data_IF_511401377756
#
_entry.id   IF_511401377756
#
_cell.length_a   1.000
_cell.length_b   1.000
_cell.length_c   1.000
_cell.angle_alpha   90.00
_cell.angle_beta   90.00
_cell.angle_gamma   90.00
#
_symmetry.space_group_name_H-M   'P 1'
#
loop_
_entity.id
_entity.type
_entity.pdbx_description
1 polymer ?
#
# COMPACT_ATOMS: atom_id res chain seq x y z
N UNK A 1 19.17 -31.97 12.40
CA UNK A 1 18.64 -31.12 11.76
C UNK A 1 19.29 -29.25 11.75
N UNK A 2 20.07 -29.19 10.30
CA UNK A 2 20.80 -28.37 10.54
C UNK A 2 20.03 -26.92 10.08
N UNK A 3 20.06 -26.17 11.18
CA UNK A 3 19.65 -24.78 11.35
C UNK A 3 20.92 -24.03 10.56
N UNK A 4 20.64 -23.78 9.38
CA UNK A 4 21.14 -22.87 8.05
C UNK A 4 21.26 -21.49 9.18
N UNK A 5 22.58 -20.79 9.25
CA UNK A 5 22.83 -19.62 10.01
C UNK A 5 21.69 -18.62 8.66
N UNK A 6 20.65 -17.82 9.59
CA UNK A 6 19.77 -16.92 8.28
C UNK A 6 20.89 -15.72 8.29
N UNK A 7 21.06 -15.60 7.09
CA UNK A 7 21.71 -14.58 6.38
C UNK A 7 21.20 -13.15 6.95
N UNK A 8 21.99 -11.85 7.48
CA UNK A 8 21.27 -10.91 7.69
C UNK A 8 19.86 -10.47 6.50
N UNK A 9 19.11 -9.90 7.03
CA UNK A 9 18.06 -10.15 5.85
C UNK A 9 17.96 -8.47 5.25
N UNK A 10 18.38 -8.63 4.09
CA UNK A 10 18.25 -7.61 2.49
C UNK A 10 17.36 -7.49 1.71
N UNK A 11 17.08 -5.93 1.92
CA UNK A 11 15.59 -5.79 1.35
C UNK A 11 15.48 -6.64 -0.55
N UNK A 12 16.59 -6.86 -0.97
CA UNK A 12 16.11 -7.81 -2.35
C UNK A 12 15.89 -9.10 -1.71
N UNK A 13 15.85 -9.98 -0.43
CA UNK A 13 15.26 -10.58 -0.33
C UNK A 13 13.94 -10.52 -0.17
N UNK A 14 13.44 -9.31 -0.71
CA UNK A 14 11.76 -9.25 -1.02
C UNK A 14 11.46 -9.16 -2.36
N UNK A 15 12.37 -9.13 -3.15
CA UNK A 15 12.38 -9.31 -4.51
C UNK A 15 11.91 -11.20 -4.98
N UNK A 16 12.43 -11.57 -4.15
CA UNK A 16 12.01 -13.11 -4.15
C UNK A 16 10.49 -13.22 -4.01
N UNK A 17 9.77 -14.07 -5.08
CA UNK A 17 8.10 -14.47 -5.65
C UNK A 17 7.72 -15.30 -4.00
N UNK A 18 8.65 -16.41 -3.73
CA UNK A 18 8.82 -17.41 -3.11
C UNK A 18 8.89 -16.92 -1.37
N UNK A 19 9.63 -16.38 -1.02
CA UNK A 19 10.12 -15.73 0.00
C UNK A 19 8.83 -14.84 0.41
N UNK A 20 8.37 -13.73 -0.34
CA UNK A 20 7.31 -13.62 -0.57
C UNK A 20 6.35 -13.82 0.30
N UNK A 21 5.43 -14.81 -0.22
CA UNK A 21 4.54 -15.75 -0.30
C UNK A 21 4.55 -16.14 1.15
N UNK A 22 5.79 -17.15 1.33
CA UNK A 22 6.21 -17.40 2.27
C UNK A 22 6.58 -16.82 3.94
N UNK A 23 6.80 -15.28 3.55
CA UNK A 23 6.15 -14.03 4.76
C UNK A 23 5.13 -13.85 5.06
N UNK A 24 4.10 -13.75 3.58
CA UNK A 24 2.69 -13.26 3.68
C UNK A 24 1.95 -14.26 4.45
N UNK A 25 2.26 -15.39 4.20
CA UNK A 25 1.44 -16.70 4.65
C UNK A 25 1.53 -16.30 6.64
N UNK A 26 3.05 -16.08 6.77
CA UNK A 26 3.38 -16.11 8.31
C UNK A 26 2.85 -15.12 8.88
N UNK A 27 2.52 -13.49 8.19
CA UNK A 27 1.94 -12.85 8.58
C UNK A 27 0.26 -13.06 8.81
N UNK A 28 -0.31 -13.35 7.82
CA UNK A 28 -1.62 -13.73 8.24
C UNK A 28 -1.71 -14.99 9.39
N UNK A 29 -1.22 -16.07 9.30
CA UNK A 29 -0.98 -17.05 10.57
C UNK A 29 -1.20 -15.95 11.93
N UNK A 30 0.38 -14.71 11.72
CA UNK A 30 0.06 -14.51 12.86
C UNK A 30 -0.79 -13.16 13.62
N UNK A 31 -1.83 -12.70 12.72
CA UNK A 31 -2.62 -11.86 12.53
C UNK A 31 -3.61 -12.28 13.16
N UNK A 32 -4.31 -13.92 12.26
CA UNK A 32 -5.46 -14.43 12.68
C UNK A 32 -4.93 -15.08 14.45
N UNK A 33 -3.91 -14.87 15.12
CA UNK A 33 -3.62 -15.69 16.32
C UNK A 33 -3.78 -14.32 17.17
N UNK A 34 -3.21 -12.87 17.00
CA UNK A 34 -3.35 -12.19 17.54
C UNK A 34 -4.94 -11.77 17.68
N UNK A 35 -5.70 -11.74 16.85
CA UNK A 35 -6.68 -11.63 16.48
C UNK A 35 -7.44 -12.24 17.63
N UNK A 36 -7.69 -13.48 17.61
CA UNK A 36 -8.22 -14.42 18.81
C UNK A 36 -7.78 -13.96 19.89
N UNK A 37 -6.31 -13.67 20.29
CA UNK A 37 -5.76 -13.60 21.63
C UNK A 37 -6.68 -11.78 21.97
N UNK A 38 -6.89 -11.21 20.96
CA UNK A 38 -7.68 -10.10 21.59
C UNK A 38 -8.69 -10.31 22.07
N UNK A 39 -9.44 -10.85 21.13
CA UNK A 39 -11.15 -11.40 21.78
C UNK A 39 -10.91 -12.23 23.09
N UNK A 40 -9.98 -12.85 23.08
CA UNK A 40 -10.00 -13.90 24.58
C UNK A 40 -9.52 -12.85 25.82
N UNK A 41 -9.08 -11.31 25.30
CA UNK A 41 -8.81 -10.69 26.55
C UNK A 41 -9.82 -9.77 26.61
N UNK A 42 -10.56 -9.20 25.73
CA UNK A 42 -11.67 -8.41 25.60
C UNK A 42 -12.92 -9.36 26.58
N UNK A 43 -12.75 -10.95 26.25
CA UNK A 43 -13.61 -11.58 27.07
C UNK A 43 -13.48 -11.69 28.42
N UNK A 44 -12.49 -11.61 28.52
CA UNK A 44 -11.25 -11.83 29.99
C UNK A 44 -11.96 -10.80 31.04
N UNK A 45 -11.83 -9.29 30.33
CA UNK A 45 -11.73 -8.34 31.09
C UNK A 45 -13.78 -8.13 31.72
N UNK A 46 -14.37 -8.65 30.60
CA UNK A 46 -15.99 -8.54 31.01
C UNK A 46 -16.25 -9.60 32.21
N UNK A 47 -15.25 -10.71 32.61
CA UNK A 47 -15.67 -11.38 33.38
C UNK A 47 -15.27 -11.17 34.97
N UNK A 48 -15.44 -11.57 36.05
CA UNK A 48 -15.79 -11.18 36.99
C UNK A 48 -14.62 -11.59 38.05
N UNK A 49 -13.76 -10.81 38.35
CA UNK A 49 -12.33 -10.57 39.11
C UNK A 49 -11.80 -10.78 38.08
N UNK A 50 -11.63 -9.99 37.23
CA UNK A 50 -10.62 -9.51 35.87
C UNK A 50 -9.54 -8.65 36.45
N UNK A 51 -8.03 -9.07 36.48
CA UNK A 51 -7.62 -8.03 36.26
C UNK A 51 -6.86 -6.77 35.46
N UNK A 52 -8.26 -5.76 35.52
CA UNK A 52 -8.13 -4.62 34.42
C UNK A 52 -6.92 -4.56 33.98
N UNK A 53 -6.03 -3.96 35.13
CA UNK A 53 -4.56 -2.96 34.66
C UNK A 53 -3.58 -3.93 34.09
N UNK A 54 -3.76 -5.50 34.01
CA UNK A 54 -3.13 -5.89 32.94
C UNK A 54 -3.30 -6.31 31.88
N UNK A 55 -4.83 -6.89 32.17
CA UNK A 55 -5.77 -7.41 30.99
C UNK A 55 -5.42 -5.94 29.92
N UNK A 56 -5.87 -4.46 30.57
CA UNK A 56 -5.66 -3.42 29.74
C UNK A 56 -4.59 -3.06 28.92
N UNK A 57 -3.16 -3.14 29.48
CA UNK A 57 -1.78 -3.21 29.03
C UNK A 57 -1.53 -4.32 27.91
N UNK A 58 -2.34 -5.54 28.05
CA UNK A 58 -2.24 -6.72 27.37
C UNK A 58 -2.95 -6.23 25.63
N UNK A 59 -4.27 -5.79 26.22
CA UNK A 59 -4.93 -5.35 24.87
C UNK A 59 -4.17 -4.37 24.14
N UNK A 60 -3.80 -3.70 24.75
CA UNK A 60 -2.90 -2.53 24.14
C UNK A 60 -1.87 -2.88 23.36
N UNK A 61 -1.03 -3.70 23.77
CA UNK A 61 0.39 -4.45 22.68
C UNK A 61 -0.18 -5.00 22.21
N UNK A 62 -1.54 -5.61 21.80
CA UNK A 62 -1.48 -7.06 20.94
C UNK A 62 -2.78 -5.90 19.78
N UNK A 63 -3.05 -5.06 20.40
CA UNK A 63 -3.56 -3.97 19.37
C UNK A 63 -2.40 -3.03 18.33
N UNK A 64 -1.64 -2.73 19.01
CA UNK A 64 -0.08 -2.27 18.72
C UNK A 64 0.64 -2.90 17.62
N UNK A 65 0.28 -4.25 18.22
CA UNK A 65 1.38 -5.11 17.35
C UNK A 65 0.44 -5.78 16.14
N UNK A 66 -0.93 -5.76 16.34
CA UNK A 66 -1.88 -6.05 15.31
C UNK A 66 -1.80 -5.58 13.72
N UNK A 67 -2.00 -3.80 14.42
CA UNK A 67 -1.59 -3.09 13.32
C UNK A 67 -0.02 -2.53 12.66
N UNK A 68 0.37 -3.04 13.51
CA UNK A 68 2.06 -3.03 12.52
C UNK A 68 2.19 -4.35 11.14
N UNK A 69 1.77 -5.58 11.77
CA UNK A 69 1.15 -6.73 11.19
C UNK A 69 0.04 -6.39 10.04
N UNK A 70 -0.88 -6.07 9.92
CA UNK A 70 -1.70 -5.39 9.15
C UNK A 70 -1.03 -4.28 7.92
N UNK A 71 -0.35 -3.23 8.53
CA UNK A 71 0.64 -2.59 7.83
C UNK A 71 1.63 -3.31 6.67
N UNK A 72 2.32 -4.39 7.43
CA UNK A 72 3.40 -4.99 6.73
C UNK A 72 2.61 -5.47 5.87
N UNK A 73 1.62 -6.15 5.97
CA UNK A 73 0.37 -6.99 4.81
C UNK A 73 0.34 -5.87 3.80
N UNK A 74 -0.09 -5.25 3.83
CA UNK A 74 -0.68 -4.02 2.71
C UNK A 74 0.57 -3.62 2.20
N UNK A 75 1.80 -3.41 2.72
CA UNK A 75 2.99 -2.81 2.23
C UNK A 75 3.18 -4.62 0.95
N UNK A 76 3.44 -5.80 1.84
CA UNK A 76 3.51 -6.88 0.74
C UNK A 76 2.23 -7.29 -0.22
N UNK A 77 0.99 -6.14 -0.24
CA UNK A 77 0.68 -5.99 -1.40
C UNK A 77 0.61 -5.86 -2.24
N UNK A 78 0.62 -4.21 -2.02
CA UNK A 78 1.10 -3.07 -2.70
C UNK A 78 2.36 -3.16 -4.23
N UNK A 79 3.14 -4.16 -3.14
CA UNK A 79 4.15 -4.49 -4.12
C UNK A 79 3.96 -5.97 -5.22
N UNK A 80 2.60 -6.53 -5.10
CA UNK A 80 2.14 -7.69 -5.89
C UNK A 80 1.21 -7.48 -6.85
N UNK A 81 0.20 -6.38 -6.73
CA UNK A 81 -0.30 -5.78 -7.48
C UNK A 81 0.04 -4.73 -8.80
N UNK A 82 0.61 -5.68 -10.21
CA UNK A 82 0.67 -5.40 -11.39
C UNK A 82 -0.12 -6.52 -11.58
N UNK A 83 -1.76 -5.78 -12.57
CA UNK A 83 -2.79 -6.88 -13.25
C UNK A 83 -1.77 -7.26 -14.57
N UNK A 84 -1.64 -8.94 -14.25
CA UNK A 84 -1.47 -9.70 -15.45
C UNK A 84 -2.13 -9.22 -17.07
N UNK A 85 -0.96 -8.80 -18.00
CA UNK A 85 -1.41 -7.77 -19.09
C UNK A 85 -0.90 -6.42 -19.01
N UNK A 86 -0.78 -6.15 -17.86
CA UNK A 86 -0.50 -4.40 -17.94
C UNK A 86 0.68 -3.78 -19.33
N UNK A 87 0.15 -3.41 -20.06
CA UNK A 87 1.71 -2.83 -20.71
C UNK A 87 2.82 -2.72 -20.05
N UNK A 88 3.99 -2.93 -20.74
CA UNK A 88 5.01 -2.77 -20.23
C UNK A 88 5.68 -1.67 -19.90
N UNK A 89 5.03 -0.73 -20.18
CA UNK A 89 5.29 0.89 -20.34
C UNK A 89 4.35 1.41 -19.10
N UNK A 90 3.45 0.91 -18.79
CA UNK A 90 2.56 1.46 -17.50
C UNK A 90 2.63 0.57 -16.36
N UNK A 91 3.18 -0.62 -16.85
CA UNK A 91 3.80 -1.29 -15.68
C UNK A 91 5.26 -0.93 -14.79
N UNK A 92 5.86 -0.32 -15.98
CA UNK A 92 7.09 0.62 -15.57
C UNK A 92 6.88 1.73 -14.69
N UNK A 93 5.52 2.45 -15.00
CA UNK A 93 5.19 3.81 -14.32
C UNK A 93 4.69 3.51 -12.74
N UNK A 94 4.22 2.38 -12.53
CA UNK A 94 3.62 1.97 -10.94
C UNK A 94 4.64 2.05 -10.26
N UNK A 95 5.84 0.93 -11.00
CA UNK A 95 6.95 0.50 -10.12
C UNK A 95 7.86 2.06 -9.71
N UNK A 96 7.97 2.56 -10.68
CA UNK A 96 8.37 3.93 -10.81
C UNK A 96 7.77 4.83 -9.43
N UNK A 97 6.76 5.20 -9.67
CA UNK A 97 5.72 5.58 -8.32
C UNK A 97 5.75 5.01 -7.34
N UNK A 98 5.96 3.64 -7.24
CA UNK A 98 6.33 3.07 -5.70
C UNK A 98 7.81 3.19 -5.12
N UNK A 99 8.76 3.12 -5.92
CA UNK A 99 10.00 3.48 -5.93
C UNK A 99 10.80 4.57 -5.14
N UNK A 100 10.50 5.86 -5.63
CA UNK A 100 11.25 6.81 -5.11
C UNK A 100 10.89 8.26 -5.89
N UNK A 101 10.12 9.25 -4.88
CA UNK A 101 9.38 10.73 -5.45
C UNK A 101 10.62 11.16 -6.44
N UNK A 102 11.06 10.59 -6.85
CA UNK A 102 12.29 11.37 -8.25
C UNK A 102 11.53 11.25 -9.12
N UNK A 103 10.70 12.92 -9.39
CA UNK A 103 10.07 13.00 -10.71
C UNK A 103 10.58 12.80 -12.06
N UNK A 104 10.04 11.26 -12.91
CA UNK A 104 10.83 11.31 -14.39
C UNK A 104 11.14 12.56 -14.93
N UNK A 105 12.33 12.82 -15.36
CA UNK A 105 12.46 14.10 -16.53
C UNK A 105 12.08 14.36 -17.75
N UNK A 106 11.45 12.91 -18.26
CA UNK A 106 10.65 12.70 -19.44
C UNK A 106 9.57 11.73 -19.19
N UNK A 107 8.32 11.99 -19.67
CA UNK A 107 7.28 11.03 -19.72
C UNK A 107 7.35 10.30 -20.42
N UNK A 108 7.27 8.93 -20.43
CA UNK A 108 7.33 7.36 -21.53
C UNK A 108 6.71 7.93 -22.89
N UNK A 109 7.08 7.15 -23.40
CA UNK A 109 6.89 7.27 -25.07
C UNK A 109 5.07 6.60 -25.08
N UNK A 110 4.22 7.71 -25.76
CA UNK A 110 2.44 7.40 -25.77
C UNK A 110 2.19 8.30 -24.54
N UNK A 111 2.85 9.10 -23.61
CA UNK A 111 2.07 9.63 -22.35
C UNK A 111 1.86 10.71 -23.20
N UNK A 112 1.80 11.47 -24.37
CA UNK A 112 1.25 12.37 -25.01
C UNK A 112 -0.22 12.23 -24.99
N UNK A 113 -1.06 13.54 -25.01
CA UNK A 113 -2.18 13.62 -24.87
C UNK A 113 -2.68 13.40 -26.30
N UNK A 114 -3.60 12.43 -27.42
CA UNK A 114 -3.80 12.47 -28.56
C UNK A 114 -4.21 13.94 -29.04
N UNK A 115 -3.84 15.23 -29.37
CA UNK A 115 -4.08 15.92 -29.51
C UNK A 115 -5.27 16.45 -31.25
N UNK A 116 -6.33 16.19 -30.74
CA UNK A 116 -7.00 16.80 -32.25
C UNK A 116 -6.41 18.17 -32.58
N UNK A 117 -5.90 18.65 -32.46
CA UNK A 117 -5.63 19.85 -33.39
C UNK A 117 -4.64 20.51 -32.86
N UNK A 118 -3.23 21.26 -33.22
CA UNK A 118 -2.59 22.27 -33.13
C UNK A 118 -2.72 23.11 -32.11
N UNK A 119 -4.04 23.48 -32.25
CA UNK A 119 -4.76 24.62 -31.28
C UNK A 119 -4.69 24.60 -29.61
N UNK A 120 -5.07 23.11 -29.80
CA UNK A 120 -5.12 22.14 -28.68
C UNK A 120 -4.01 22.07 -27.87
N UNK A 121 -3.09 21.46 -28.28
CA UNK A 121 -1.34 21.46 -28.29
C UNK A 121 -0.89 22.36 -27.25
N UNK A 122 -1.16 24.06 -27.85
CA UNK A 122 -0.77 25.30 -27.70
C UNK A 122 -1.55 25.53 -26.49
N UNK A 123 -2.49 25.25 -26.08
CA UNK A 123 -3.56 25.22 -24.78
C UNK A 123 -2.80 24.32 -23.79
N UNK A 124 -2.88 23.28 -23.91
CA UNK A 124 -1.88 22.46 -23.03
C UNK A 124 -0.82 22.55 -22.44
N UNK A 125 0.10 23.04 -23.62
CA UNK A 125 1.49 23.38 -23.16
C UNK A 125 1.99 24.64 -22.29
N UNK A 126 0.68 25.75 -22.69
CA UNK A 126 0.86 26.91 -21.59
C UNK A 126 -0.13 26.68 -19.85
N UNK A 127 -0.94 25.31 -20.20
CA UNK A 127 -1.15 24.69 -18.82
C UNK A 127 -0.34 24.30 -17.64
N UNK A 128 0.60 23.68 -18.29
CA UNK A 128 2.07 23.63 -17.37
C UNK A 128 1.58 21.98 -17.12
N UNK A 129 1.86 21.90 -15.65
CA UNK A 129 2.10 20.56 -14.72
C UNK A 129 1.10 20.46 -13.32
N UNK A 130 0.34 19.98 -13.89
CA UNK A 130 -0.99 19.76 -12.57
C UNK A 130 -0.15 19.73 -11.60
N UNK A 131 -0.52 20.98 -10.75
CA UNK A 131 0.11 21.25 -9.20
C UNK A 131 -0.74 19.97 -8.26
N UNK A 132 -0.20 19.74 -6.88
CA UNK A 132 -0.80 19.15 -5.83
C UNK A 132 -1.75 20.27 -5.11
N UNK A 133 -1.32 21.17 -5.11
CA UNK A 133 -2.23 21.85 -4.97
C UNK A 133 -3.76 22.50 -5.20
N UNK A 134 -3.48 22.25 -6.55
CA UNK A 134 -4.77 22.26 -7.84
C UNK A 134 -5.50 21.09 -7.25
N UNK A 135 -5.10 20.18 -6.96
CA UNK A 135 -5.87 17.99 -7.10
C UNK A 135 -6.14 18.46 -5.81
N UNK A 136 -6.05 19.04 -4.58
CA UNK A 136 -6.40 19.54 -3.07
C UNK A 136 -7.61 20.54 -3.56
N UNK A 137 -7.73 21.29 -4.26
CA UNK A 137 -8.39 22.11 -4.73
C UNK A 137 -9.78 21.81 -5.28
N UNK A 138 -9.41 20.89 -6.31
CA UNK A 138 -10.79 20.30 -6.69
C UNK A 138 -11.79 19.61 -6.36
N UNK A 139 -12.72 19.87 -5.63
CA UNK A 139 -14.40 19.22 -5.73
C UNK A 139 -14.53 18.31 -6.52
N UNK A 140 -14.11 17.45 -6.05
CA UNK A 140 -14.19 16.05 -6.88
C UNK A 140 -15.62 14.96 -6.90
N UNK A 141 -16.66 15.69 -6.33
CA UNK A 141 -18.06 15.41 -5.81
C UNK A 141 -18.68 15.84 -7.10
N UNK A 142 -18.65 17.20 -7.58
CA UNK A 142 -19.25 17.96 -8.27
C UNK A 142 -18.51 17.89 -9.35
N UNK A 143 -17.09 17.56 -9.54
CA UNK A 143 -16.63 16.86 -11.09
C UNK A 143 -17.38 15.92 -11.36
N UNK A 144 -17.83 15.19 -10.43
CA UNK A 144 -18.30 13.60 -10.78
C UNK A 144 -19.71 13.70 -11.29
N UNK A 145 -19.93 14.34 -10.81
CA UNK A 145 -21.36 15.39 -11.05
C UNK A 145 -21.96 15.87 -12.67
N UNK A 146 -20.54 16.32 -12.99
CA UNK A 146 -20.72 17.29 -14.48
C UNK A 146 -20.18 16.11 -15.57
N UNK A 147 -19.10 14.97 -15.15
CA UNK A 147 -18.88 13.73 -16.40
C UNK A 147 -19.75 13.14 -16.58
N UNK A 148 -20.99 12.92 -15.52
CA UNK A 148 -21.93 11.98 -15.61
C UNK A 148 -23.22 12.46 -16.34
N UNK A 149 -23.44 13.97 -17.13
CA UNK A 149 -24.31 14.09 -18.00
C UNK A 149 -26.05 14.00 -17.04
#
# INVERSE_FOLDING_TARGET
MSQQPSEPFKNSDLESPEYRERLMRKLNTLIAVLEVASAKVDRSLDGPGADIDRLAKIRTNLTSTLEVCRRARKALERREELPEGLPENLAEVVRAAGRNRIEPKRLPIGSGAEMSSIEERRRFERMGRIGREELESVDLDDLASKLQG
#
